data_IF_049874312193
#
_entry.id   IF_049874312193
#
_cell.length_a   1.000
_cell.length_b   1.000
_cell.length_c   1.000
_cell.angle_alpha   90.00
_cell.angle_beta   90.00
_cell.angle_gamma   90.00
#
_symmetry.space_group_name_H-M   'P 1'
#
loop_
_entity.id
_entity.type
_entity.pdbx_description
1 polymer ?
#
# COMPACT_ATOMS: atom_id res chain seq x y z
N UNK A 1 30.30 -1.96 21.48
CA UNK A 1 30.35 -1.11 20.19
C UNK A 1 31.52 -1.71 19.03
N UNK A 2 32.68 -2.30 19.11
CA UNK A 2 33.30 -2.46 17.88
C UNK A 2 32.58 -4.00 17.03
N UNK A 3 32.33 -4.54 17.61
CA UNK A 3 31.85 -5.47 16.62
C UNK A 3 30.69 -4.63 15.79
N UNK A 4 29.60 -3.79 16.37
CA UNK A 4 28.75 -3.50 15.27
C UNK A 4 29.19 -2.44 14.11
N UNK A 5 30.46 -2.42 14.16
CA UNK A 5 31.03 -1.37 13.11
C UNK A 5 31.44 -2.39 11.68
N UNK A 6 31.90 -3.00 11.83
CA UNK A 6 31.30 -4.02 10.65
C UNK A 6 30.32 -4.07 10.02
N UNK A 7 29.11 -3.33 10.35
CA UNK A 7 27.79 -3.49 9.93
C UNK A 7 27.74 -2.17 9.06
N UNK A 8 28.88 -1.31 9.10
CA UNK A 8 29.17 0.07 8.29
C UNK A 8 29.84 -0.57 7.11
N UNK A 9 30.37 -1.21 7.27
CA UNK A 9 31.27 -2.31 5.95
C UNK A 9 30.16 -2.27 4.48
N UNK A 10 29.10 -3.12 5.30
CA UNK A 10 27.91 -3.30 4.88
C UNK A 10 26.81 -2.35 3.94
N UNK A 11 27.11 -1.06 4.65
CA UNK A 11 25.86 -0.44 3.93
C UNK A 11 24.20 -0.63 3.77
N UNK A 12 23.93 -1.01 4.94
CA UNK A 12 23.10 -1.47 5.52
C UNK A 12 21.79 -0.18 5.59
N UNK A 13 20.43 -0.18 4.64
CA UNK A 13 19.48 0.45 4.99
C UNK A 13 18.92 0.67 6.22
N UNK A 14 19.20 -0.83 6.66
CA UNK A 14 18.06 -0.93 8.58
C UNK A 14 19.36 -0.59 9.50
N UNK A 15 20.51 -0.18 9.17
CA UNK A 15 21.68 -0.24 10.00
C UNK A 15 20.90 0.56 11.59
N UNK A 16 20.45 1.43 11.24
CA UNK A 16 19.65 2.37 12.92
C UNK A 16 18.62 1.40 13.45
N UNK A 17 18.02 0.34 12.89
CA UNK A 17 17.04 -0.15 13.28
C UNK A 17 17.14 -1.52 13.40
N UNK A 18 18.10 -1.97 13.26
CA UNK A 18 18.65 -3.59 13.07
C UNK A 18 18.73 -3.81 14.65
N UNK A 19 17.55 -4.97 15.15
CA UNK A 19 17.71 -5.41 16.52
C UNK A 19 19.15 -6.32 16.64
N UNK A 20 19.31 -6.76 15.64
CA UNK A 20 20.43 -7.99 16.02
C UNK A 20 21.86 -7.31 16.35
N UNK A 21 21.44 -5.63 15.45
CA UNK A 21 22.82 -5.22 15.95
C UNK A 21 22.92 -3.94 17.52
N UNK A 22 21.43 -4.07 18.01
CA UNK A 22 20.64 -2.87 18.83
C UNK A 22 21.22 -4.02 20.11
N UNK A 23 20.56 -5.66 20.18
CA UNK A 23 20.83 -6.06 20.85
C UNK A 23 22.72 -7.36 21.31
N UNK A 24 23.21 -7.30 20.18
CA UNK A 24 24.75 -7.37 20.06
C UNK A 24 25.27 -6.79 20.89
N UNK A 25 25.56 -5.39 20.56
CA UNK A 25 25.89 -3.93 21.13
C UNK A 25 25.27 -3.93 22.85
N UNK A 26 24.09 -4.11 23.03
CA UNK A 26 23.52 -4.01 24.33
C UNK A 26 24.10 -5.25 25.55
N UNK A 27 24.77 -6.33 25.02
CA UNK A 27 24.58 -7.83 25.35
C UNK A 27 26.02 -8.04 25.36
N UNK A 28 26.80 -7.12 24.60
CA UNK A 28 28.21 -6.79 24.82
C UNK A 28 28.87 -8.20 23.98
N UNK A 29 28.68 -8.89 22.58
CA UNK A 29 28.43 -10.04 22.49
C UNK A 29 30.03 -9.95 21.63
N UNK A 30 31.00 -10.68 21.85
CA UNK A 30 32.48 -10.83 21.28
C UNK A 30 32.27 -11.96 19.83
N UNK A 31 32.06 -11.89 18.80
CA UNK A 31 31.78 -12.72 17.55
C UNK A 31 33.22 -13.76 17.72
N UNK A 32 34.67 -13.30 17.94
CA UNK A 32 35.59 -13.75 17.76
C UNK A 32 36.03 -14.86 18.54
N UNK A 33 34.94 -15.86 19.48
CA UNK A 33 34.86 -16.41 20.42
C UNK A 33 34.34 -17.81 19.73
N UNK A 34 33.48 -17.19 18.48
CA UNK A 34 32.86 -18.56 17.65
C UNK A 34 32.83 -18.29 16.28
N UNK A 35 34.05 -17.87 15.72
CA UNK A 35 34.42 -18.19 14.03
C UNK A 35 34.23 -19.53 13.71
N UNK A 36 33.50 -19.40 12.37
CA UNK A 36 33.32 -21.02 12.00
C UNK A 36 33.02 -20.83 10.77
N UNK A 37 32.94 -21.79 9.88
CA UNK A 37 31.99 -21.66 8.72
C UNK A 37 30.99 -21.09 8.41
N UNK A 38 30.95 -20.11 7.43
CA UNK A 38 30.14 -19.54 6.89
C UNK A 38 29.18 -19.94 5.47
N UNK A 39 27.77 -19.88 5.33
CA UNK A 39 27.36 -19.78 4.28
C UNK A 39 27.32 -18.81 3.53
N UNK A 40 27.76 -18.95 2.42
CA UNK A 40 27.70 -18.02 1.72
C UNK A 40 26.54 -17.74 0.29
N UNK A 41 25.85 -16.84 0.16
CA UNK A 41 24.33 -17.10 -0.73
C UNK A 41 24.35 -15.86 -1.81
N UNK A 42 24.22 -16.23 -2.68
CA UNK A 42 23.93 -14.68 -3.95
C UNK A 42 22.68 -14.39 -3.47
N UNK A 43 22.85 -12.96 -2.94
CA UNK A 43 21.57 -11.76 -2.86
C UNK A 43 20.89 -11.80 -3.87
N UNK A 44 19.40 -11.97 -3.74
CA UNK A 44 18.20 -12.19 -4.79
C UNK A 44 17.87 -11.02 -4.82
N UNK A 45 17.77 -10.36 -5.86
CA UNK A 45 17.29 -9.01 -5.99
C UNK A 45 16.06 -9.01 -7.33
N UNK A 46 15.26 -10.42 -7.70
CA UNK A 46 14.36 -10.97 -8.73
C UNK A 46 13.55 -9.87 -8.78
N UNK A 47 12.76 -9.66 -7.30
CA UNK A 47 11.55 -9.26 -7.21
C UNK A 47 11.82 -7.48 -7.80
N UNK A 48 10.87 -7.12 -8.31
CA UNK A 48 10.95 -5.37 -8.82
C UNK A 48 10.95 -4.85 -7.24
N UNK A 49 10.13 -4.94 -6.13
CA UNK A 49 10.15 -3.89 -4.98
C UNK A 49 11.08 -4.41 -3.76
N UNK A 50 11.75 -5.90 -3.69
CA UNK A 50 11.82 -6.40 -2.62
C UNK A 50 13.33 -7.71 -2.59
N UNK A 51 14.29 -7.19 -1.78
CA UNK A 51 15.52 -7.74 -2.17
C UNK A 51 16.06 -8.31 -0.76
N UNK A 52 16.28 -9.99 -1.04
CA UNK A 52 16.09 -10.79 0.14
C UNK A 52 17.29 -11.17 -0.12
N UNK A 53 18.37 -10.91 0.91
CA UNK A 53 20.36 -10.76 1.57
C UNK A 53 19.82 -12.20 2.52
N UNK A 54 20.21 -13.37 1.74
CA UNK A 54 20.38 -14.41 3.25
C UNK A 54 21.45 -14.82 4.08
N UNK A 55 22.55 -13.75 3.26
CA UNK A 55 23.72 -13.66 4.36
C UNK A 55 23.24 -12.94 5.55
N UNK A 56 22.39 -12.09 5.50
CA UNK A 56 21.92 -11.53 6.64
C UNK A 56 21.00 -12.14 7.66
N UNK A 57 20.03 -13.64 7.25
CA UNK A 57 19.55 -13.80 7.70
C UNK A 57 19.57 -14.85 8.69
N UNK A 58 18.87 -14.00 9.85
CA UNK A 58 19.50 -15.24 11.03
C UNK A 58 18.34 -16.46 11.60
N UNK A 59 17.21 -17.21 10.57
CA UNK A 59 16.32 -18.34 10.53
C UNK A 59 15.45 -18.18 11.46
N UNK A 60 14.87 -17.01 11.72
CA UNK A 60 14.53 -16.39 13.35
C UNK A 60 12.86 -17.18 12.57
N UNK A 61 12.34 -17.00 11.22
CA UNK A 61 11.23 -17.44 10.57
C UNK A 61 9.83 -16.89 10.92
N UNK A 62 9.81 -15.35 11.45
CA UNK A 62 9.06 -14.40 11.89
C UNK A 62 8.48 -13.71 9.98
N UNK A 63 9.52 -14.05 9.21
CA UNK A 63 9.02 -13.53 7.71
C UNK A 63 8.13 -14.91 6.87
N UNK A 64 8.77 -15.65 7.56
CA UNK A 64 7.66 -17.02 7.27
C UNK A 64 6.22 -17.08 7.85
N UNK A 65 5.91 -16.85 9.20
CA UNK A 65 5.01 -16.98 10.03
C UNK A 65 4.04 -16.18 9.76
N UNK A 66 4.77 -14.58 9.51
CA UNK A 66 3.68 -13.18 8.93
C UNK A 66 3.22 -13.55 7.65
N UNK A 67 4.36 -14.29 6.77
CA UNK A 67 3.59 -14.87 5.13
C UNK A 67 2.38 -15.77 5.30
N UNK A 68 2.54 -16.88 5.97
CA UNK A 68 1.65 -17.96 6.38
C UNK A 68 0.38 -17.74 6.87
N UNK A 69 0.61 -17.25 8.24
CA UNK A 69 -0.12 -17.51 9.23
C UNK A 69 -0.91 -16.21 9.50
N UNK A 70 -0.23 -14.92 8.98
CA UNK A 70 -0.87 -13.42 9.12
C UNK A 70 -1.67 -13.53 7.75
N UNK A 71 -0.96 -13.15 6.86
CA UNK A 71 -1.21 -12.88 5.40
C UNK A 71 -2.30 -13.80 4.79
N UNK A 72 -1.81 -15.60 4.97
CA UNK A 72 -2.57 -16.84 4.80
C UNK A 72 -2.01 -16.52 3.29
N UNK A 73 -0.87 -16.45 2.92
CA UNK A 73 0.15 -16.77 1.35
C UNK A 73 0.71 -17.53 1.11
N UNK A 74 1.35 -17.54 2.16
CA UNK A 74 3.04 -18.92 2.57
C UNK A 74 3.98 -18.67 0.85
N UNK A 75 3.84 -17.25 0.83
CA UNK A 75 4.85 -17.38 -0.43
C UNK A 75 6.34 -17.83 0.08
N UNK A 76 7.12 -17.84 1.20
CA UNK A 76 8.12 -17.60 2.08
C UNK A 76 8.31 -19.46 2.87
N UNK A 77 9.39 -19.75 3.18
CA UNK A 77 9.29 -21.02 3.79
C UNK A 77 10.99 -21.41 4.16
N UNK A 78 10.99 -22.36 4.84
CA UNK A 78 12.71 -22.98 5.09
C UNK A 78 13.02 -23.89 4.25
N UNK A 79 13.87 -23.83 3.54
CA UNK A 79 14.54 -24.66 2.66
C UNK A 79 15.93 -25.58 3.24
N UNK A 80 15.84 -26.79 2.99
CA UNK A 80 17.25 -27.71 3.28
C UNK A 80 16.57 -27.95 4.80
N UNK A 81 18.05 -28.53 5.24
CA UNK A 81 17.97 -28.52 7.03
C UNK A 81 19.43 -28.70 7.31
N UNK A 82 19.76 -28.09 8.93
CA UNK A 82 20.42 -28.03 9.52
C UNK A 82 21.20 -26.24 9.40
N UNK A 83 22.52 -26.45 9.32
CA UNK A 83 23.34 -25.19 9.01
C UNK A 83 22.89 -24.66 7.50
N UNK A 84 22.68 -26.13 6.98
CA UNK A 84 21.98 -25.44 5.11
C UNK A 84 20.88 -24.58 5.30
N UNK A 85 20.16 -24.73 6.33
CA UNK A 85 18.66 -23.93 6.40
C UNK A 85 18.61 -22.48 6.04
N UNK A 86 17.52 -22.19 5.23
CA UNK A 86 17.82 -20.85 4.63
C UNK A 86 16.10 -21.03 3.97
N UNK A 87 15.52 -19.58 4.02
CA UNK A 87 14.59 -19.36 3.98
C UNK A 87 14.12 -18.95 2.69
N UNK A 88 13.61 -19.25 2.30
CA UNK A 88 13.44 -18.73 0.12
C UNK A 88 11.68 -19.00 -0.22
N UNK A 89 11.59 -18.32 -1.46
CA UNK A 89 10.31 -18.86 -2.43
C UNK A 89 9.94 -19.92 -2.43
N UNK A 90 8.99 -20.10 -2.21
CA UNK A 90 8.47 -21.21 -2.54
C UNK A 90 8.88 -22.30 -3.95
N UNK A 91 9.25 -23.40 -4.12
CA UNK A 91 9.88 -23.84 -4.71
C UNK A 91 11.28 -23.42 -5.45
N UNK A 92 11.27 -22.51 -4.29
CA UNK A 92 13.71 -21.50 -4.79
C UNK A 92 12.88 -20.65 -5.97
N UNK A 93 11.81 -20.65 -6.45
CA UNK A 93 10.71 -19.70 -7.99
C UNK A 93 11.49 -18.20 -7.45
N UNK A 94 11.32 -17.42 -8.20
CA UNK A 94 11.23 -16.01 -8.39
C UNK A 94 9.85 -15.41 -7.28
N UNK A 95 9.90 -14.65 -6.15
CA UNK A 95 9.49 -14.53 -5.35
C UNK A 95 8.19 -13.84 -6.37
N UNK A 96 7.78 -13.17 -7.19
CA UNK A 96 7.21 -12.46 -7.97
C UNK A 96 6.08 -13.90 -9.08
N UNK A 97 6.95 -15.28 -9.22
CA UNK A 97 5.93 -16.30 -9.67
C UNK A 97 5.96 -17.39 -8.77
N UNK A 98 5.66 -16.52 -7.32
CA UNK A 98 5.03 -17.42 -6.35
C UNK A 98 3.96 -17.15 -5.86
N UNK A 99 3.18 -17.20 -4.43
CA UNK A 99 1.85 -16.50 -4.45
C UNK A 99 1.97 -15.48 -3.81
N UNK A 100 2.91 -14.53 -3.74
CA UNK A 100 3.39 -13.31 -3.29
C UNK A 100 2.48 -12.24 -3.46
N UNK A 101 2.04 -11.45 -2.38
CA UNK A 101 1.19 -10.56 -2.98
C UNK A 101 2.02 -9.14 -2.64
N UNK A 102 3.31 -8.90 -2.74
CA UNK A 102 3.74 -8.18 -2.76
C UNK A 102 3.60 -6.53 -1.57
N UNK A 103 3.45 -7.44 -0.36
CA UNK A 103 2.57 -6.74 0.34
C UNK A 103 3.65 -6.01 1.44
N UNK A 104 4.93 -6.48 1.16
CA UNK A 104 6.17 -5.90 2.55
C UNK A 104 6.04 -6.35 3.66
N UNK A 105 4.61 -6.75 4.06
CA UNK A 105 5.25 -7.35 5.97
C UNK A 105 5.79 -8.54 5.78
N UNK A 106 6.81 -8.70 5.11
CA UNK A 106 7.97 -9.70 5.33
C UNK A 106 9.07 -8.91 5.27
N UNK A 107 9.81 -7.47 5.23
CA UNK A 107 10.35 -6.67 5.56
C UNK A 107 10.72 -6.16 7.03
N UNK A 108 9.08 -5.41 7.29
CA UNK A 108 8.89 -5.10 8.31
C UNK A 108 9.03 -6.05 9.54
N UNK A 109 8.89 -7.38 9.47
CA UNK A 109 8.45 -8.30 10.44
C UNK A 109 10.45 -9.05 10.24
N UNK A 110 10.79 -8.00 9.62
CA UNK A 110 12.77 -8.64 9.26
C UNK A 110 13.44 -7.92 10.62
N UNK A 111 14.18 -8.81 11.49
CA UNK A 111 14.62 -7.70 12.42
C UNK A 111 16.55 -7.75 11.96
N UNK A 112 16.81 -7.89 10.86
CA UNK A 112 17.92 -8.21 10.62
C UNK A 112 18.50 -7.44 9.31
N UNK A 113 17.58 -6.55 8.40
CA UNK A 113 17.21 -6.18 7.20
C UNK A 113 17.71 -7.49 5.78
N UNK A 114 18.01 -8.88 6.13
CA UNK A 114 17.93 -9.29 5.10
C UNK A 114 16.26 -9.41 4.32
N UNK A 115 15.20 -9.31 4.61
CA UNK A 115 14.47 -8.68 3.59
C UNK A 115 14.34 -7.25 3.98
N UNK A 116 14.56 -6.54 2.48
CA UNK A 116 14.22 -5.45 2.42
C UNK A 116 13.88 -5.25 1.20
N UNK A 117 13.54 -3.22 1.17
CA UNK A 117 12.78 -2.95 0.47
C UNK A 117 14.27 -2.45 -0.82
N UNK A 118 13.63 -2.68 -2.18
CA UNK A 118 13.96 -1.70 -2.84
C UNK A 118 14.61 -0.39 -3.51
N UNK A 119 14.70 0.24 -2.67
CA UNK A 119 14.43 1.99 -2.54
C UNK A 119 14.60 2.36 -4.12
N UNK A 120 14.20 3.38 -4.47
CA UNK A 120 14.04 4.31 -5.69
C UNK A 120 15.55 5.09 -6.12
N UNK A 121 15.70 5.50 -4.33
CA UNK A 121 17.46 5.67 -4.38
C UNK A 121 18.10 4.92 -3.33
N UNK A 122 19.55 5.46 -3.47
CA UNK A 122 20.71 5.00 -2.65
C UNK A 122 20.56 5.61 -1.17
N UNK A 123 20.08 4.76 -0.26
CA UNK A 123 20.43 5.45 1.28
C UNK A 123 21.38 4.43 1.62
N UNK A 124 21.98 5.51 2.29
CA UNK A 124 23.14 5.33 3.54
C UNK A 124 22.27 4.92 4.85
N UNK A 125 22.15 3.84 5.70
CA UNK A 125 21.73 3.78 6.64
C UNK A 125 21.87 4.48 7.93
N UNK A 126 23.10 5.36 8.28
CA UNK A 126 23.36 6.10 8.93
C UNK A 126 22.77 7.48 8.59
N UNK A 127 22.17 7.91 7.81
CA UNK A 127 21.45 9.20 7.54
C UNK A 127 20.27 9.50 8.57
N UNK A 128 19.81 10.13 9.68
CA UNK A 128 19.11 10.53 10.24
C UNK A 128 18.09 10.21 9.36
N UNK A 129 16.67 10.24 10.24
CA UNK A 129 15.32 9.71 9.82
C UNK A 129 14.45 10.08 10.55
N UNK A 130 13.27 10.68 10.41
CA UNK A 130 12.39 10.82 11.31
C UNK A 130 11.36 10.30 10.81
N UNK A 131 9.98 9.90 11.93
CA UNK A 131 8.93 9.00 11.72
C UNK A 131 7.91 10.14 11.25
N UNK A 132 7.26 9.97 10.16
CA UNK A 132 6.14 10.90 9.85
C UNK A 132 4.54 9.98 9.82
N UNK A 133 4.10 9.90 10.75
CA UNK A 133 2.90 9.07 10.28
C UNK A 133 1.57 10.03 9.88
N UNK A 134 1.12 9.25 8.81
CA UNK A 134 -0.26 9.50 7.87
C UNK A 134 -0.83 8.92 7.20
N UNK A 135 -2.17 9.24 6.77
CA UNK A 135 -3.21 8.41 6.26
C UNK A 135 -3.11 7.91 4.71
N UNK A 136 -3.28 6.71 4.11
CA UNK A 136 -3.03 6.12 3.26
C UNK A 136 -4.29 6.94 2.02
N UNK A 137 -3.58 7.55 0.95
CA UNK A 137 -5.04 7.80 -0.05
C UNK A 137 -4.83 7.05 -1.06
N UNK A 138 -4.61 5.74 -1.00
CA UNK A 138 -4.91 4.90 -2.24
C UNK A 138 -6.44 3.59 -2.17
N UNK A 139 -7.09 3.52 -1.00
CA UNK A 139 -8.26 3.33 -0.98
C UNK A 139 -9.35 3.42 0.42
N UNK A 140 -9.92 3.21 0.56
CA UNK A 140 -11.37 4.00 1.56
C UNK A 140 -10.83 3.48 2.95
N UNK A 141 -10.06 2.34 3.32
CA UNK A 141 -9.76 2.05 4.87
C UNK A 141 -8.71 2.67 5.57
N UNK A 142 -8.26 3.42 5.14
CA UNK A 142 -7.67 4.84 5.51
C UNK A 142 -6.71 4.43 6.75
N UNK A 143 -5.71 3.24 5.49
CA UNK A 143 -4.37 3.04 6.50
C UNK A 143 -3.72 3.77 7.29
N UNK A 144 -3.44 3.86 8.35
CA UNK A 144 -1.89 4.82 8.82
C UNK A 144 -0.87 3.88 8.78
N UNK A 145 0.33 4.95 7.74
CA UNK A 145 0.99 4.60 7.19
C UNK A 145 2.79 5.33 7.94
N UNK A 146 3.82 4.68 8.44
CA UNK A 146 5.39 5.73 9.08
C UNK A 146 5.90 5.86 7.78
N UNK A 147 5.84 6.64 7.26
CA UNK A 147 7.29 7.30 6.53
C UNK A 147 8.47 7.75 7.42
N UNK A 148 9.28 7.36 6.80
CA UNK A 148 10.63 7.57 7.61
C UNK A 148 11.54 8.90 6.43
N UNK A 149 11.16 9.82 6.46
CA UNK A 149 11.59 11.10 6.38
C UNK A 149 13.29 11.40 6.44
N UNK A 150 14.21 11.52 5.21
CA UNK A 150 14.66 12.05 5.12
C UNK A 150 15.25 13.51 4.70
N UNK A 151 14.71 13.74 4.01
CA UNK A 151 14.57 14.92 3.22
C UNK A 151 13.04 15.22 2.85
N UNK A 152 12.66 16.97 2.57
CA UNK A 152 11.28 17.04 2.22
C UNK A 152 10.65 15.90 0.69
N UNK A 153 12.07 16.16 -0.17
CA UNK A 153 11.62 15.11 -1.16
C UNK A 153 12.55 14.04 -1.18
N UNK A 154 12.68 13.20 0.10
CA UNK A 154 13.29 11.98 0.04
C UNK A 154 12.91 11.25 1.70
N UNK A 155 11.93 10.37 0.95
CA UNK A 155 11.08 9.43 1.75
C UNK A 155 10.97 8.53 1.50
N UNK A 156 10.54 7.29 2.57
CA UNK A 156 9.88 5.83 2.10
C UNK A 156 9.31 5.27 3.46
N UNK A 157 8.13 4.69 2.76
CA UNK A 157 7.13 4.17 4.17
C UNK A 157 8.39 3.01 4.90
N UNK A 158 8.23 3.23 5.96
CA UNK A 158 8.90 2.15 6.92
C UNK A 158 8.10 1.27 7.53
N UNK A 159 8.73 0.26 8.71
CA UNK A 159 7.93 -0.49 9.10
C UNK A 159 6.64 -0.05 10.54
N UNK A 160 5.80 -0.83 10.58
CA UNK A 160 4.85 -0.07 11.54
C UNK A 160 5.19 0.43 13.15
N UNK A 161 4.98 0.93 13.42
CA UNK A 161 5.25 1.78 14.88
C UNK A 161 4.07 1.03 15.91
N UNK A 162 4.63 1.50 17.04
CA UNK A 162 3.58 0.84 17.75
C UNK A 162 2.34 1.66 18.01
N UNK A 163 2.47 2.69 17.69
CA UNK A 163 0.99 4.14 17.34
C UNK A 163 -0.25 3.63 16.43
N UNK A 164 0.29 2.73 15.59
CA UNK A 164 -0.22 2.08 14.43
C UNK A 164 -1.05 0.92 14.76
N UNK A 165 -0.65 0.27 15.61
CA UNK A 165 -1.31 -1.22 16.02
C UNK A 165 -3.39 -0.57 16.14
N UNK A 166 -3.29 0.18 17.14
CA UNK A 166 -4.99 0.46 16.84
C UNK A 166 -5.53 1.58 15.67
N UNK A 167 -4.67 1.62 14.40
CA UNK A 167 -5.28 2.10 13.57
C UNK A 167 -6.04 1.00 12.71
N UNK A 168 -6.79 1.65 11.47
CA UNK A 168 -7.80 0.28 11.01
C UNK A 168 -7.13 -0.94 10.10
N UNK A 169 -5.82 -0.32 9.85
CA UNK A 169 -4.54 -1.78 9.39
C UNK A 169 -3.92 -2.42 10.47
N UNK A 170 -4.42 -2.14 11.63
CA UNK A 170 -2.75 -2.96 13.00
C UNK A 170 -1.54 -2.88 12.47
N UNK A 171 -1.23 -2.03 11.49
CA UNK A 171 0.38 -1.92 11.10
C UNK A 171 0.90 -2.82 10.09
N UNK A 172 -0.50 -3.57 9.64
CA UNK A 172 -0.62 -4.52 8.02
C UNK A 172 -0.82 -2.91 6.49
N UNK A 173 0.51 -3.86 5.77
CA UNK A 173 0.46 -2.38 4.61
C UNK A 173 -0.08 -3.88 3.26
N UNK A 174 -0.72 -2.61 2.31
CA UNK A 174 -0.89 -3.60 0.84
C UNK A 174 0.36 -2.72 -0.14
N UNK A 175 0.28 -3.53 -0.90
CA UNK A 175 1.43 -3.23 -2.18
C UNK A 175 1.32 -1.57 -2.24
N UNK A 176 -0.06 -1.10 -2.83
CA UNK A 176 -0.41 0.47 -2.52
C UNK A 176 0.00 0.97 -1.55
N UNK A 177 0.00 0.64 -0.50
CA UNK A 177 0.49 2.20 0.66
C UNK A 177 2.01 1.55 0.83
N UNK A 178 2.62 0.03 0.73
CA UNK A 178 3.88 0.09 0.94
C UNK A 178 5.01 1.02 -0.32
N UNK A 179 4.40 0.23 -1.25
CA UNK A 179 5.27 1.12 -2.35
C UNK A 179 5.02 1.97 -3.03
N UNK A 180 3.83 2.42 -3.12
CA UNK A 180 3.23 3.59 -3.87
C UNK A 180 3.51 4.97 -3.71
N UNK A 181 4.16 5.14 -2.66
CA UNK A 181 4.99 6.29 -2.95
C UNK A 181 5.75 7.07 -3.56
N UNK A 182 6.55 5.69 -4.22
CA UNK A 182 7.30 6.00 -5.66
C UNK A 182 6.80 6.65 -6.14
N UNK A 183 5.70 7.23 -6.62
CA UNK A 183 5.26 7.72 -7.90
C UNK A 183 5.52 9.50 -7.81
N UNK A 184 5.16 9.58 -6.16
CA UNK A 184 5.62 11.28 -5.54
C UNK A 184 6.97 11.31 -5.63
N UNK A 185 8.36 10.63 -6.21
CA UNK A 185 9.17 10.40 -6.01
C UNK A 185 9.89 10.54 -8.02
N UNK A 186 8.90 10.26 -8.39
CA UNK A 186 9.14 10.07 -9.86
C UNK A 186 9.55 11.49 -10.71
N UNK A 187 10.42 11.83 -11.40
CA UNK A 187 10.98 12.92 -12.63
C UNK A 187 9.68 13.18 -12.85
N UNK A 188 8.58 12.26 -13.14
CA UNK A 188 8.06 13.26 -14.02
C UNK A 188 6.89 13.71 -13.38
N UNK A 189 6.69 13.91 -12.23
CA UNK A 189 6.10 14.82 -11.29
C UNK A 189 5.79 16.19 -12.17
N UNK A 190 4.51 16.94 -12.01
CA UNK A 190 4.47 18.12 -12.54
C UNK A 190 4.93 19.10 -10.91
N UNK A 191 5.98 19.36 -11.79
CA UNK A 191 6.10 20.91 -10.46
C UNK A 191 6.00 22.12 -10.79
N UNK A 192 5.93 22.22 -12.06
CA UNK A 192 6.08 24.04 -12.35
C UNK A 192 4.16 23.99 -13.49
N UNK A 193 3.75 25.26 -13.37
CA UNK A 193 2.52 25.67 -14.23
C UNK A 193 3.25 25.80 -15.59
N UNK A 194 1.98 25.52 -16.64
CA UNK A 194 2.08 25.04 -18.23
C UNK A 194 0.88 25.55 -18.84
N UNK A 195 0.90 26.64 -19.46
CA UNK A 195 -0.08 26.45 -20.26
C UNK A 195 -0.05 25.95 -21.94
N UNK A 196 -0.92 26.15 -23.03
CA UNK A 196 -0.51 25.75 -24.45
C UNK A 196 -0.58 26.72 -24.92
N UNK A 197 0.18 27.25 -25.94
CA UNK A 197 0.21 28.42 -27.22
C UNK A 197 0.69 27.62 -28.12
N UNK A 198 -0.02 27.53 -29.15
CA UNK A 198 0.13 27.44 -30.26
C UNK A 198 0.68 25.92 -30.52
N UNK A 199 0.20 25.42 -29.78
CA UNK A 199 -0.33 23.73 -29.75
C UNK A 199 0.92 23.27 -28.70
N UNK A 200 2.28 23.91 -28.52
CA UNK A 200 3.02 23.54 -27.68
C UNK A 200 3.05 24.17 -26.12
N UNK A 201 3.11 23.39 -25.09
CA UNK A 201 3.25 23.32 -23.55
C UNK A 201 4.31 23.80 -23.32
N UNK A 202 4.01 25.30 -22.35
CA UNK A 202 5.33 26.69 -22.14
C UNK A 202 4.46 26.66 -20.67
N UNK A 203 5.87 26.69 -19.78
CA UNK A 203 5.81 26.85 -18.39
C UNK A 203 5.52 28.44 -18.29
N UNK A 204 4.85 29.05 -17.19
CA UNK A 204 4.82 30.10 -16.47
C UNK A 204 4.69 30.07 -15.09
N UNK A 205 4.45 31.06 -15.09
CA UNK A 205 4.49 31.29 -13.37
C UNK A 205 2.94 31.24 -12.90
N UNK A 206 2.86 30.43 -12.10
CA UNK A 206 1.31 30.04 -11.26
C UNK A 206 0.32 30.84 -11.23
N UNK A 207 0.70 32.16 -10.95
CA UNK A 207 -0.65 33.56 -11.33
C UNK A 207 -1.42 33.72 -12.31
N UNK A 208 -0.34 33.59 -13.57
CA UNK A 208 -0.11 33.71 -15.09
C UNK A 208 -1.07 32.59 -15.76
N UNK A 209 -0.76 31.44 -15.17
CA UNK A 209 -1.65 30.29 -15.53
C UNK A 209 -2.74 30.11 -15.18
N UNK A 210 -3.43 30.72 -13.57
CA UNK A 210 -4.21 31.39 -13.19
C UNK A 210 -5.21 32.47 -14.11
N UNK A 211 -4.53 33.06 -14.23
CA UNK A 211 -5.17 34.43 -14.99
C UNK A 211 -6.05 33.57 -16.11
N UNK A 212 -4.71 33.19 -17.05
CA UNK A 212 -5.55 32.56 -18.62
C UNK A 212 -5.96 31.34 -17.74
N UNK A 213 -6.54 30.67 -17.33
CA UNK A 213 -8.02 29.59 -16.90
C UNK A 213 -8.75 30.65 -16.63
N UNK A 214 -8.70 31.73 -15.96
CA UNK A 214 -9.85 32.51 -15.66
C UNK A 214 -10.72 33.22 -16.59
N UNK A 215 -9.57 33.87 -17.46
CA UNK A 215 -10.11 34.73 -18.31
C UNK A 215 -11.01 33.63 -19.52
N UNK A 216 -10.45 32.27 -20.10
CA UNK A 216 -11.07 31.33 -20.71
C UNK A 216 -12.21 30.63 -20.37
N UNK A 217 -12.14 30.70 -19.04
CA UNK A 217 -13.52 30.09 -18.39
C UNK A 217 -14.69 31.26 -18.79
N UNK A 218 -14.28 32.61 -18.60
CA UNK A 218 -15.55 33.85 -18.55
C UNK A 218 -15.41 34.08 -19.73
N UNK A 219 -14.53 34.28 -20.67
CA UNK A 219 -15.06 34.05 -22.27
C UNK A 219 -16.37 32.83 -22.42
N UNK A 220 -15.99 31.97 -21.78
CA UNK A 220 -17.44 30.63 -22.18
C UNK A 220 -17.97 31.02 -21.84
N UNK A 221 -18.17 31.67 -20.09
CA UNK A 221 -19.63 31.54 -19.80
C UNK A 221 -20.06 32.48 -20.28
N UNK A 222 -19.56 33.67 -21.16
CA UNK A 222 -20.40 34.83 -21.30
C UNK A 222 -21.31 34.64 -22.34
N UNK A 223 -20.31 33.70 -23.64
CA UNK A 223 -20.81 32.98 -24.57
C UNK A 223 -21.99 31.94 -24.37
N UNK A 224 -21.95 30.90 -23.66
CA UNK A 224 -22.74 29.97 -23.76
C UNK A 224 -23.54 29.61 -22.37
N UNK A 225 -23.24 30.84 -20.96
CA UNK A 225 -24.20 30.51 -20.33
C UNK A 225 -23.16 29.47 -19.00
N UNK A 226 -23.30 30.20 -17.69
CA UNK A 226 -22.87 29.14 -16.87
C UNK A 226 -23.02 27.83 -16.74
N UNK A 227 -23.80 27.37 -17.19
CA UNK A 227 -24.36 25.76 -17.21
C UNK A 227 -23.18 25.10 -18.66
N UNK A 228 -22.26 25.84 -18.85
CA UNK A 228 -21.43 25.17 -20.20
C UNK A 228 -20.00 25.30 -19.50
N UNK A 229 -20.01 25.07 -18.31
CA UNK A 229 -18.49 24.86 -17.30
C UNK A 229 -19.00 23.99 -16.58
N UNK A 230 -18.22 22.67 -16.20
CA UNK A 230 -18.39 21.73 -15.09
C UNK A 230 -17.04 21.29 -14.68
N UNK A 231 -17.21 21.30 -13.39
CA UNK A 231 -15.77 20.99 -12.46
C UNK A 231 -15.79 19.33 -12.06
N UNK A 232 -14.62 18.77 -12.21
CA UNK A 232 -14.64 17.59 -11.86
C UNK A 232 -13.73 17.26 -10.31
N UNK A 233 -14.03 16.87 -9.64
CA UNK A 233 -13.29 16.58 -8.37
C UNK A 233 -12.32 14.99 -8.07
N UNK A 234 -11.28 15.15 -8.16
CA UNK A 234 -10.61 13.78 -7.58
C UNK A 234 -10.68 12.96 -6.49
N UNK A 235 -11.30 12.13 -5.66
CA UNK A 235 -11.71 11.28 -4.91
C UNK A 235 -10.52 11.12 -3.82
N UNK A 236 -9.25 11.07 -4.42
CA UNK A 236 -7.54 11.46 -3.58
C UNK A 236 -8.10 12.92 -2.82
N UNK A 237 -8.06 14.02 -3.16
CA UNK A 237 -8.49 15.44 -2.67
C UNK A 237 -9.00 15.31 -1.13
N UNK A 238 -8.53 15.83 -0.28
CA UNK A 238 -8.91 16.06 0.88
C UNK A 238 -10.52 16.57 1.15
N UNK A 239 -11.21 16.78 2.21
CA UNK A 239 -12.49 17.29 2.28
C UNK A 239 -12.45 18.57 2.27
N UNK A 240 -11.25 19.40 2.75
CA UNK A 240 -11.18 20.84 2.57
C UNK A 240 -10.86 21.46 0.92
N UNK A 241 -10.57 20.40 0.16
CA UNK A 241 -9.85 20.65 -1.46
C UNK A 241 -11.27 20.30 -2.06
N UNK A 242 -12.42 19.69 -1.34
CA UNK A 242 -13.32 19.14 -2.07
C UNK A 242 -14.54 20.28 -1.58
N UNK A 243 -14.20 20.45 -0.43
CA UNK A 243 -15.20 21.43 0.32
C UNK A 243 -14.99 22.65 -0.76
N UNK A 244 -13.72 23.13 -0.48
CA UNK A 244 -13.52 24.67 -2.04
C UNK A 244 -14.10 24.89 -2.98
N UNK A 245 -13.64 23.11 -3.84
CA UNK A 245 -14.32 23.47 -5.13
C UNK A 245 -15.68 23.52 -5.33
N UNK A 246 -16.46 22.83 -4.49
CA UNK A 246 -18.04 22.66 -4.81
C UNK A 246 -18.32 24.07 -4.04
N UNK A 247 -17.58 25.02 -3.85
CA UNK A 247 -17.51 26.34 -3.40
C UNK A 247 -17.54 27.12 -4.59
N UNK A 248 -16.52 26.82 -5.40
CA UNK A 248 -15.94 27.36 -6.76
C UNK A 248 -16.99 27.08 -7.59
N UNK A 249 -17.12 25.88 -7.35
CA UNK A 249 -18.71 25.69 -8.84
C UNK A 249 -19.40 26.53 -8.51
N UNK A 250 -20.51 26.12 -6.94
CA UNK A 250 -21.43 27.17 -6.96
C UNK A 250 -21.63 28.15 -6.84
N UNK A 251 -20.84 28.81 -6.41
CA UNK A 251 -20.30 30.78 -5.93
C UNK A 251 -19.77 31.06 -6.65
N UNK A 252 -18.40 30.17 -7.15
CA UNK A 252 -17.99 30.57 -8.52
C UNK A 252 -18.19 31.06 -9.92
N UNK A 253 -18.88 29.78 -10.27
CA UNK A 253 -18.71 29.62 -11.43
C UNK A 253 -20.95 29.84 -12.05
N UNK A 254 -21.15 29.77 -10.00
CA UNK A 254 -22.78 29.73 -10.09
C UNK A 254 -23.81 28.68 -11.25
N UNK A 255 -23.11 27.73 -11.34
CA UNK A 255 -23.51 25.92 -11.36
C UNK A 255 -23.95 25.21 -10.66
N UNK A 256 -24.79 24.14 -10.68
CA UNK A 256 -24.57 23.19 -9.86
C UNK A 256 -23.31 21.91 -10.66
N UNK A 257 -22.85 22.12 -11.50
CA UNK A 257 -22.31 21.06 -12.65
C UNK A 257 -20.90 21.01 -11.55
N UNK A 258 -20.68 19.63 -10.70
CA UNK A 258 -19.70 19.80 -10.20
C UNK A 258 -19.94 17.88 -10.01
N UNK A 259 -19.19 16.89 -10.06
CA UNK A 259 -18.95 15.55 -10.55
C UNK A 259 -18.31 15.14 -9.97
N UNK A 260 -17.77 13.97 -9.12
CA UNK A 260 -16.31 13.24 -8.50
C UNK A 260 -16.07 12.17 -9.78
N UNK A 261 -14.90 12.50 -9.94
CA UNK A 261 -14.08 11.21 -10.86
C UNK A 261 -14.59 9.63 -10.61
N UNK A 262 -15.45 9.12 -9.63
CA UNK A 262 -15.38 8.30 -9.03
C UNK A 262 -16.46 7.41 -9.71
N UNK A 263 -17.93 8.70 -9.61
CA UNK A 263 -19.06 8.46 -10.32
C UNK A 263 -18.69 7.99 -11.63
N UNK A 264 -17.88 8.86 -12.57
CA UNK A 264 -17.49 8.07 -14.12
C UNK A 264 -17.19 6.57 -14.32
N UNK A 265 -16.33 6.00 -12.88
CA UNK A 265 -15.51 4.79 -13.20
C UNK A 265 -16.73 3.95 -12.32
N UNK A 266 -17.38 4.46 -11.59
CA UNK A 266 -18.09 3.06 -10.57
C UNK A 266 -19.62 3.30 -11.54
N UNK A 267 -20.32 4.42 -12.21
CA UNK A 267 -21.80 4.41 -12.60
C UNK A 267 -22.67 4.57 -11.63
N UNK A 268 -22.23 4.95 -10.34
CA UNK A 268 -22.80 4.63 -9.13
C UNK A 268 -24.13 5.90 -9.37
N UNK A 269 -24.59 6.26 -10.09
CA UNK A 269 -25.77 7.44 -10.24
C UNK A 269 -27.00 6.51 -9.70
N UNK A 270 -27.49 6.64 -8.46
CA UNK A 270 -28.76 6.12 -8.21
C UNK A 270 -28.45 4.43 -7.76
N UNK A 271 -27.26 4.37 -6.56
CA UNK A 271 -27.47 2.87 -5.94
C UNK A 271 -28.65 2.72 -4.60
N UNK A 272 -29.14 1.70 -4.65
CA UNK A 272 -30.65 0.86 -4.30
C UNK A 272 -30.20 1.79 -2.62
N UNK A 273 -29.26 2.05 -2.48
CA UNK A 273 -28.86 2.65 -1.25
C UNK A 273 -29.11 4.01 -0.90
N UNK A 274 -29.45 4.80 -1.55
CA UNK A 274 -29.61 6.02 -2.47
C UNK A 274 -31.39 5.84 -1.94
N UNK A 275 -31.95 5.35 -2.66
CA UNK A 275 -33.04 5.23 -2.62
C UNK A 275 -33.98 4.65 -0.84
N UNK A 276 -33.27 4.00 -0.53
CA UNK A 276 -33.58 3.38 0.87
C UNK A 276 -33.19 4.42 1.81
N UNK A 277 -31.95 4.77 2.09
CA UNK A 277 -31.30 5.38 3.48
C UNK A 277 -30.75 6.94 3.12
N UNK A 278 -31.18 7.35 1.97
CA UNK A 278 -31.10 8.80 1.65
C UNK A 278 -29.30 8.89 1.44
N UNK A 279 -28.43 7.89 1.40
CA UNK A 279 -27.08 7.74 0.94
C UNK A 279 -26.33 6.66 0.67
N UNK A 280 -25.63 6.34 -0.14
CA UNK A 280 -24.71 5.71 -0.21
C UNK A 280 -23.83 5.49 0.62
N UNK A 281 -23.58 4.59 2.07
CA UNK A 281 -22.20 4.83 2.83
C UNK A 281 -22.27 3.66 3.31
N UNK A 282 -21.59 3.27 3.75
CA UNK A 282 -21.07 1.26 4.60
C UNK A 282 -22.40 2.10 5.77
N UNK A 283 -23.45 0.80 5.76
CA UNK A 283 -24.32 0.78 7.02
C UNK A 283 -23.49 0.08 8.13
N UNK A 284 -22.25 0.06 8.66
CA UNK A 284 -21.45 -0.95 9.62
C UNK A 284 -20.13 -0.22 9.55
N UNK A 285 -19.21 -0.52 10.77
CA UNK A 285 -18.17 -0.27 10.53
C UNK A 285 -17.24 -1.29 10.08
N UNK A 286 -15.70 -1.75 9.91
CA UNK A 286 -15.21 -2.88 9.34
C UNK A 286 -14.68 -3.82 10.78
N UNK A 287 -15.13 -2.91 11.91
CA UNK A 287 -14.86 -4.15 13.54
C UNK A 287 -16.38 -5.26 13.30
N UNK A 288 -17.05 -4.76 12.81
CA UNK A 288 -18.03 -5.81 12.66
C UNK A 288 -17.85 -6.96 12.36
N UNK A 289 -16.98 -7.16 11.35
CA UNK A 289 -16.47 -8.38 10.54
C UNK A 289 -15.64 -9.49 11.33
N UNK A 290 -15.58 -9.10 12.63
CA UNK A 290 -14.73 -9.73 13.44
C UNK A 290 -15.62 -10.70 14.44
N UNK A 291 -16.90 -10.10 14.29
CA UNK A 291 -17.99 -10.75 15.07
C UNK A 291 -18.83 -11.27 14.07
N UNK A 292 -18.70 -10.99 12.98
CA UNK A 292 -19.84 -12.09 11.93
C UNK A 292 -19.57 -13.08 11.96
N UNK A 293 -21.20 -13.86 11.95
CA UNK A 293 -20.85 -15.15 11.58
C UNK A 293 -20.98 -15.98 10.44
N UNK A 294 -21.36 -15.04 9.20
CA UNK A 294 -21.67 -15.34 7.85
C UNK A 294 -21.30 -13.54 7.58
N UNK A 295 -20.21 -13.96 6.18
CA UNK A 295 -19.40 -13.13 5.85
C UNK A 295 -19.57 -13.38 3.86
N UNK A 296 -20.49 -12.63 3.45
CA UNK A 296 -21.23 -12.48 2.12
C UNK A 296 -19.82 -11.09 1.66
N UNK A 297 -18.78 -11.65 0.37
CA UNK A 297 -18.18 -11.22 -0.71
C UNK A 297 -18.54 -10.86 -2.24
N UNK A 298 -19.42 -9.81 -2.69
CA UNK A 298 -19.91 -9.95 -4.04
C UNK A 298 -19.27 -9.15 -4.90
N UNK A 299 -18.96 -9.40 -6.09
CA UNK A 299 -18.05 -8.71 -7.22
C UNK A 299 -17.57 -7.94 -6.76
N UNK A 300 -16.16 -8.12 -5.57
CA UNK A 300 -14.86 -7.94 -5.55
C UNK A 300 -13.62 -8.70 -5.22
N UNK A 301 -12.61 -8.21 -6.01
CA UNK A 301 -11.36 -8.68 -5.08
C UNK A 301 -10.75 -8.17 -4.35
N UNK A 302 -10.85 -8.32 -3.27
CA UNK A 302 -10.17 -7.81 -2.13
C UNK A 302 -8.86 -7.95 -1.82
N UNK A 303 -8.49 -8.84 -2.31
CA UNK A 303 -6.69 -9.02 -2.59
C UNK A 303 -6.38 -7.75 -3.11
N UNK A 304 -6.54 -7.09 -4.24
CA UNK A 304 -6.07 -5.70 -5.08
C UNK A 304 -6.71 -5.04 -4.68
N UNK A 305 -8.13 -4.58 -4.79
CA UNK A 305 -8.95 -3.60 -4.22
C UNK A 305 -8.55 -2.99 -2.55
N UNK A 306 -8.50 -3.78 -1.48
CA UNK A 306 -8.61 -3.65 -0.10
C UNK A 306 -7.93 -5.12 1.19
N UNK A 307 -6.59 -4.91 1.36
CA UNK A 307 -6.13 -6.45 1.80
C UNK A 307 -6.24 -5.84 2.96
N UNK A 308 -6.60 -4.93 3.63
CA UNK A 308 -6.76 -4.90 5.24
C UNK A 308 -8.36 -5.92 5.14
N UNK A 309 -9.13 -5.36 4.49
CA UNK A 309 -10.14 -5.89 4.55
C UNK A 309 -10.26 -7.45 4.78
N UNK A 310 -9.52 -8.29 3.50
CA UNK A 310 -9.37 -9.25 3.52
C UNK A 310 -9.16 -10.19 4.75
N UNK A 311 -8.00 -9.57 5.14
CA UNK A 311 -7.29 -9.85 6.58
C UNK A 311 -8.25 -9.99 7.71
N UNK A 312 -8.97 -9.23 8.10
CA UNK A 312 -10.04 -8.96 8.63
C UNK A 312 -11.20 -10.22 8.50
N UNK A 313 -11.47 -10.43 7.33
CA UNK A 313 -12.78 -11.52 6.66
C UNK A 313 -11.64 -12.93 7.43
N UNK A 314 -10.57 -12.90 6.96
CA UNK A 314 -9.66 -14.70 6.77
C UNK A 314 -9.38 -14.29 8.69
N UNK A 315 -8.95 -13.50 9.35
CA UNK A 315 -9.26 -13.37 11.11
C UNK A 315 -10.53 -13.74 11.57
N UNK A 316 -11.75 -13.54 10.82
CA UNK A 316 -13.43 -14.02 11.56
C UNK A 316 -13.43 -15.51 11.03
N UNK A 317 -12.68 -15.96 10.10
CA UNK A 317 -12.99 -17.27 9.56
C UNK A 317 -12.25 -17.78 10.44
N UNK A 318 -11.21 -17.74 10.70
CA UNK A 318 -10.32 -18.77 11.87
C UNK A 318 -11.50 -18.84 13.01
N UNK A 319 -12.07 -17.87 13.73
CA UNK A 319 -12.98 -17.44 14.32
C UNK A 319 -13.60 -18.91 14.49
N UNK A 320 -14.36 -19.27 13.30
CA UNK A 320 -15.49 -19.97 12.76
C UNK A 320 -16.80 -19.39 11.94
N UNK A 321 -16.78 -18.11 11.33
CA UNK A 321 -17.17 -16.96 10.60
C UNK A 321 -17.01 -17.76 9.00
N UNK A 322 -18.48 -18.00 8.44
CA UNK A 322 -18.71 -18.66 7.07
C UNK A 322 -18.19 -17.48 5.80
N UNK A 323 -17.72 -18.05 5.19
CA UNK A 323 -17.75 -17.27 3.90
C UNK A 323 -17.97 -17.50 3.17
N UNK A 324 -18.98 -16.73 2.23
CA UNK A 324 -19.38 -16.70 0.53
C UNK A 324 -19.10 -15.65 -0.08
N UNK A 325 -18.48 -16.56 -0.95
CA UNK A 325 -17.95 -15.59 -2.06
C UNK A 325 -18.78 -15.68 -3.57
N UNK A 326 -19.38 -14.30 -3.90
CA UNK A 326 -20.21 -14.50 -5.05
C UNK A 326 -19.60 -13.39 -6.27
N UNK A 327 -18.57 -14.28 -7.13
CA UNK A 327 -17.58 -13.79 -8.18
C UNK A 327 -17.99 -14.05 -9.45
N UNK A 328 -17.91 -13.56 -10.60
CA UNK A 328 -17.72 -14.63 -11.94
C UNK A 328 -16.50 -14.96 -12.41
N UNK A 329 -15.30 -14.45 -10.85
CA UNK A 329 -13.62 -15.02 -11.40
C UNK A 329 -13.21 -15.66 -10.32
N UNK A 330 -12.94 -16.64 -10.59
CA UNK A 330 -11.71 -17.32 -9.33
C UNK A 330 -10.56 -16.04 -9.14
N UNK A 331 -10.81 -15.81 -7.63
CA UNK A 331 -10.04 -14.67 -7.19
C UNK A 331 -9.25 -15.68 -5.88
N UNK A 332 -8.00 -14.52 -5.20
CA UNK A 332 -7.16 -15.53 -3.90
C UNK A 332 -8.27 -15.94 -2.82
N UNK A 333 -9.23 -15.05 -2.65
CA UNK A 333 -10.15 -15.22 -1.65
C UNK A 333 -11.16 -16.30 -1.37
N UNK A 334 -11.60 -16.97 -2.80
CA UNK A 334 -12.21 -17.81 -3.37
C UNK A 334 -12.10 -19.36 -2.39
N UNK A 335 -10.03 -19.00 -2.52
CA UNK A 335 -9.90 -20.29 -1.94
C UNK A 335 -9.83 -20.82 -0.66
N UNK A 336 -10.77 -19.61 0.14
CA UNK A 336 -10.85 -19.60 1.32
C UNK A 336 -12.35 -19.96 1.55
N UNK A 337 -12.90 -19.58 0.72
CA UNK A 337 -14.44 -18.97 1.11
C UNK A 337 -15.32 -20.70 1.23
N UNK A 338 -16.07 -21.09 1.98
CA UNK A 338 -16.79 -22.24 2.57
C UNK A 338 -17.65 -22.93 1.64
N UNK A 339 -18.23 -21.32 0.56
CA UNK A 339 -19.09 -21.66 -0.66
C UNK A 339 -18.37 -20.48 -1.51
N UNK A 340 -18.62 -20.89 -3.13
CA UNK A 340 -18.35 -19.69 -4.14
C UNK A 340 -19.36 -19.72 -5.16
N UNK A 341 -19.79 -19.08 -5.00
CA UNK A 341 -21.31 -19.02 -6.53
C UNK A 341 -20.00 -18.08 -7.62
N UNK A 342 -20.67 -19.11 -8.84
CA UNK A 342 -19.71 -18.50 -10.10
C UNK A 342 -21.18 -18.35 -10.66
N UNK A 343 -21.42 -17.04 -10.67
CA UNK A 343 -22.74 -16.52 -11.86
C UNK A 343 -22.60 -16.76 -13.38
N UNK A 344 -21.79 -17.47 -13.34
CA UNK A 344 -21.63 -17.34 -15.24
C UNK A 344 -22.06 -19.16 -15.47
N UNK A 345 -21.25 -19.81 -14.03
CA UNK A 345 -21.52 -21.47 -14.37
C UNK A 345 -22.83 -21.58 -14.37
N UNK A 346 -23.82 -20.78 -13.49
CA UNK A 346 -25.51 -20.92 -13.56
C UNK A 346 -25.76 -20.95 -14.76
N UNK A 347 -25.53 -20.62 -15.50
CA UNK A 347 -26.33 -20.46 -17.13
C UNK A 347 -25.63 -21.91 -17.52
N UNK A 348 -24.93 -22.88 -17.57
CA UNK A 348 -24.50 -24.24 -18.27
C UNK A 348 -25.10 -25.67 -17.57
N UNK A 349 -25.75 -25.13 -16.90
CA UNK A 349 -26.97 -26.60 -16.55
C UNK A 349 -28.49 -26.44 -16.39
N UNK A 350 -29.01 -25.23 -16.90
CA UNK A 350 -30.27 -25.46 -17.10
C UNK A 350 -30.96 -25.83 -18.63
#
# INVERSE_FOLDING_TARGET
MEETERCLECGCSEYADCSLRIYADEYQVDINNYLGDVNKYKVDNRHPFIRFDANKCINCGICVRTCSEILKVAALGFVHRGFKSVVKPAMEKELLHTNCVACGNCIDACPTGAIGEKLPFKLMGTLPKENFETVCNFCSIGCTLNYKKIDENLFYVSNSTESIKDAPNKGYACVKGRFGYRYMLNGNRLTEAKIKVNGKQQTVEVEKAIETASVKIKEIIDKYGNDSVAVFASPKMSNEELYLLQKFARTGLKNNNIESLSNLSSKVENSALDNMLGMTISSTSSESIQTADVIVVMNSNLSEENLVMELKIKEAQKRGAKLVVINSSEIKLTKFADLWIDNQRVQAQF
#
